data_IF_086143559479
#
_entry.id   IF_086143559479
#
_cell.length_a   1.000
_cell.length_b   1.000
_cell.length_c   1.000
_cell.angle_alpha   90.00
_cell.angle_beta   90.00
_cell.angle_gamma   90.00
#
_symmetry.space_group_name_H-M   'P 1'
#
loop_
_entity.id
_entity.type
_entity.pdbx_description
1 polymer ?
#
# COMPACT_ATOMS: atom_id res chain seq x y z
N UNK A 1 -7.24 -5.16 15.11
CA UNK A 1 -6.21 -4.77 14.69
C UNK A 1 -6.02 -3.07 15.04
N UNK A 2 -4.70 -2.75 15.82
CA UNK A 2 -4.71 -1.29 16.50
C UNK A 2 -4.58 -0.34 15.22
N UNK A 3 -5.06 0.58 14.77
CA UNK A 3 -4.57 1.62 14.43
C UNK A 3 -3.23 1.83 13.72
N UNK A 4 -2.62 1.79 15.60
CA UNK A 4 -1.42 1.97 15.71
C UNK A 4 0.04 1.73 15.12
N UNK A 5 -0.54 0.41 15.40
CA UNK A 5 0.70 -0.80 14.60
C UNK A 5 0.82 -0.71 13.33
N UNK A 6 -0.61 -0.57 12.30
CA UNK A 6 -0.58 0.22 10.74
C UNK A 6 0.70 1.07 10.63
N UNK A 7 0.21 2.35 11.45
CA UNK A 7 0.91 3.39 11.30
C UNK A 7 2.45 3.14 11.53
N UNK A 8 2.64 2.86 12.65
CA UNK A 8 4.17 2.00 12.88
C UNK A 8 4.98 1.63 11.92
N UNK A 9 4.45 0.40 10.92
CA UNK A 9 4.47 -0.42 9.76
C UNK A 9 4.70 0.65 8.79
N UNK A 10 3.63 1.61 8.94
CA UNK A 10 4.20 2.56 7.46
C UNK A 10 5.24 3.60 7.65
N UNK A 11 5.50 4.03 8.71
CA UNK A 11 6.89 4.84 9.15
C UNK A 11 7.71 4.54 9.29
N UNK A 12 8.03 2.75 8.95
CA UNK A 12 9.08 2.23 9.05
C UNK A 12 9.05 1.75 7.09
N UNK A 13 8.09 1.54 6.84
CA UNK A 13 8.05 1.37 5.22
C UNK A 13 9.05 2.67 4.18
N UNK A 14 8.15 3.88 5.09
CA UNK A 14 8.79 4.91 4.21
C UNK A 14 9.87 5.29 3.42
N UNK A 15 10.57 5.39 4.81
CA UNK A 15 12.38 5.60 4.30
C UNK A 15 12.43 4.34 3.34
N UNK A 16 12.77 3.11 3.66
CA UNK A 16 13.01 2.15 2.67
C UNK A 16 12.47 2.35 1.02
N UNK A 17 11.16 2.61 1.08
CA UNK A 17 10.66 2.99 -0.06
C UNK A 17 11.50 4.21 -0.59
N UNK A 18 11.74 5.18 -0.33
CA UNK A 18 12.66 6.66 -0.50
C UNK A 18 14.01 5.96 -0.98
N UNK A 19 14.42 5.34 0.08
CA UNK A 19 16.00 4.72 -0.54
C UNK A 19 15.92 4.13 -1.50
N UNK A 20 14.67 3.34 -1.75
CA UNK A 20 14.74 2.87 -3.40
C UNK A 20 14.36 3.16 -4.51
N UNK A 21 13.86 4.70 -4.36
CA UNK A 21 13.67 5.28 -5.46
C UNK A 21 15.58 6.33 -5.79
N UNK A 22 15.86 6.69 -5.37
CA UNK A 22 17.41 7.12 -5.41
C UNK A 22 18.34 6.20 -6.50
N UNK A 23 17.71 5.96 -7.88
CA UNK A 23 18.75 5.62 -8.83
C UNK A 23 18.91 6.29 -10.49
N UNK A 24 19.65 7.09 -10.18
CA UNK A 24 19.86 7.55 -11.92
C UNK A 24 21.22 6.33 -12.30
N UNK A 25 20.19 5.86 -13.49
CA UNK A 25 21.30 5.04 -14.37
C UNK A 25 20.26 5.01 -15.71
N UNK A 26 21.26 5.86 -16.56
CA UNK A 26 21.15 6.06 -18.21
C UNK A 26 22.08 4.60 -18.22
N UNK A 27 21.01 3.95 -19.36
CA UNK A 27 21.71 2.55 -20.09
C UNK A 27 20.73 2.04 -20.79
N UNK A 28 20.95 3.19 -22.30
CA UNK A 28 20.08 3.10 -23.39
C UNK A 28 21.16 1.84 -24.12
N UNK A 29 20.58 0.50 -23.92
CA UNK A 29 21.13 -0.40 -24.65
C UNK A 29 19.49 -1.49 -25.01
N UNK A 30 19.93 -1.50 -25.87
CA UNK A 30 18.72 -2.51 -26.95
C UNK A 30 18.04 -3.59 -26.23
N UNK A 31 18.62 -4.39 -25.06
CA UNK A 31 18.07 -5.69 -24.18
C UNK A 31 18.74 -5.22 -23.14
N UNK A 32 18.29 -4.35 -22.27
CA UNK A 32 18.12 -4.21 -20.87
C UNK A 32 17.10 -3.90 -20.11
N UNK A 33 16.69 -4.86 -19.39
CA UNK A 33 15.60 -4.47 -19.16
C UNK A 33 15.09 -4.39 -17.78
N UNK A 34 14.26 -3.00 -17.59
CA UNK A 34 14.86 -1.96 -15.74
C UNK A 34 13.76 -2.96 -14.96
N UNK A 35 14.62 -4.14 -14.64
CA UNK A 35 13.31 -4.84 -13.57
C UNK A 35 13.39 -3.66 -12.05
N UNK A 36 14.18 -2.36 -12.00
CA UNK A 36 14.19 -1.67 -11.20
C UNK A 36 12.96 -1.02 -11.12
N UNK A 37 12.89 -0.31 -11.66
CA UNK A 37 11.27 0.26 -12.18
C UNK A 37 10.30 -0.28 -11.68
N UNK A 38 10.41 -1.84 -12.77
CA UNK A 38 9.35 -2.48 -11.99
C UNK A 38 8.92 -3.30 -10.54
N UNK A 39 10.28 -3.53 -9.67
CA UNK A 39 10.09 -3.62 -8.50
C UNK A 39 9.48 -2.88 -7.82
N UNK A 40 9.90 -1.49 -8.03
CA UNK A 40 9.49 -0.41 -7.66
C UNK A 40 8.25 -0.23 -7.56
N UNK A 41 7.81 -0.19 -9.17
CA UNK A 41 5.67 0.13 -9.22
C UNK A 41 5.33 -1.10 -8.45
N UNK A 42 6.19 -2.73 -8.40
CA UNK A 42 4.97 -3.45 -8.06
C UNK A 42 4.99 -3.79 -6.44
N UNK A 43 6.33 -2.80 -5.74
CA UNK A 43 6.03 -2.29 -4.27
C UNK A 43 4.87 -1.81 -3.89
N UNK A 44 4.98 -0.64 -4.87
CA UNK A 44 3.73 0.55 -4.76
C UNK A 44 2.61 0.21 -4.62
N UNK A 45 2.00 -0.49 -5.85
CA UNK A 45 1.24 -1.05 -6.07
C UNK A 45 0.25 -1.93 -4.86
N UNK A 46 1.51 -2.76 -4.05
CA UNK A 46 1.16 -3.66 -3.34
C UNK A 46 0.75 -3.50 -2.09
N UNK A 47 1.78 -1.67 -1.71
CA UNK A 47 1.31 -1.01 -0.75
C UNK A 47 -0.33 -0.44 -1.05
N UNK A 48 -0.23 -0.04 -1.94
CA UNK A 48 -1.75 0.92 -2.20
C UNK A 48 -3.00 0.11 -2.20
N UNK A 49 -2.90 -1.10 -2.62
CA UNK A 49 -3.72 -2.30 -2.77
C UNK A 49 -3.67 -2.84 -1.35
N UNK A 50 -3.07 -2.99 -0.76
CA UNK A 50 -2.97 -3.46 0.92
C UNK A 50 -3.66 -2.41 1.82
N UNK A 51 -3.55 -1.07 1.74
CA UNK A 51 -4.20 -0.06 2.36
C UNK A 51 -5.59 -0.21 1.77
N UNK A 52 -5.62 0.21 0.39
CA UNK A 52 -7.50 -0.10 -0.35
C UNK A 52 -8.40 -1.15 0.61
N UNK A 53 -7.53 -1.86 0.88
CA UNK A 53 -8.12 -3.65 1.34
C UNK A 53 -8.21 -3.83 2.73
N UNK A 54 -8.02 -3.14 3.05
CA UNK A 54 -8.12 -2.97 4.44
C UNK A 54 -8.95 -1.76 4.91
N UNK A 55 -8.86 -0.61 4.22
CA UNK A 55 -9.99 0.64 3.84
C UNK A 55 -11.20 -0.17 3.54
N UNK A 56 -11.24 -0.73 2.54
CA UNK A 56 -12.47 -1.56 2.17
C UNK A 56 -13.38 -2.22 3.23
N UNK A 57 -12.45 -3.28 3.84
CA UNK A 57 -12.62 -4.06 5.14
C UNK A 57 -13.58 -3.48 6.26
N UNK A 58 -12.80 -2.28 6.60
CA UNK A 58 -12.98 -1.39 8.12
C UNK A 58 -14.52 -0.71 7.24
N UNK A 59 -14.48 -0.24 6.06
CA UNK A 59 -15.45 0.62 5.91
C UNK A 59 -17.10 -0.34 5.43
N UNK A 60 -16.96 -1.66 4.68
CA UNK A 60 -17.60 -2.51 5.18
C UNK A 60 -18.65 -3.07 6.39
N UNK A 61 -17.12 -3.02 7.27
CA UNK A 61 -17.62 -3.17 8.47
C UNK A 61 -18.58 -2.53 9.23
N UNK A 62 -17.86 -0.81 9.44
CA UNK A 62 -18.83 -0.11 9.25
C UNK A 62 -19.98 0.74 9.27
N UNK A 63 -19.96 -0.09 7.83
CA UNK A 63 -21.07 0.46 6.97
C UNK A 63 -22.67 -0.94 8.18
N UNK A 64 -22.05 -2.26 7.29
CA UNK A 64 -22.93 -3.41 8.15
C UNK A 64 -23.21 -3.05 9.68
N UNK A 65 -22.13 -2.59 10.37
CA UNK A 65 -22.31 -2.04 11.96
C UNK A 65 -23.55 -1.30 12.09
N UNK A 66 -23.56 -0.12 11.08
CA UNK A 66 -24.73 1.12 11.26
C UNK A 66 -25.57 0.58 10.68
N UNK A 67 -25.92 -0.15 9.67
CA UNK A 67 -27.08 -1.13 9.26
C UNK A 67 -27.85 -1.44 10.08
N UNK A 68 -26.93 -2.67 11.07
CA UNK A 68 -27.44 -3.35 12.06
C UNK A 68 -28.28 -2.66 13.03
N UNK A 69 -27.31 -1.38 13.52
CA UNK A 69 -27.89 -0.86 14.66
C UNK A 69 -29.33 0.64 13.92
N UNK A 70 -29.31 0.51 12.43
CA UNK A 70 -30.85 1.11 12.10
C UNK A 70 -32.16 0.37 12.42
N UNK A 71 -31.68 -0.90 12.06
CA UNK A 71 -32.95 -1.82 12.30
C UNK A 71 -32.83 -2.75 13.83
N UNK A 72 -33.70 -1.65 14.62
CA UNK A 72 -34.11 -2.35 16.04
C UNK A 72 -35.31 -3.32 15.52
N UNK A 73 -35.00 -4.79 15.80
CA UNK A 73 -35.91 -5.49 16.15
C UNK A 73 -36.93 -4.96 17.75
#
# INVERSE_FOLDING_TARGET
>A
MDPVVLVALCAWLVPALASAADVENGSDSDFHYDYESLRIGGLVFAVVLFLMGIGLIVILHAVLSGYLLSYPT
#
